data_IF_017696900595
#
_entry.id   IF_017696900595
#
_cell.length_a   1.000
_cell.length_b   1.000
_cell.length_c   1.000
_cell.angle_alpha   90.00
_cell.angle_beta   90.00
_cell.angle_gamma   90.00
#
_symmetry.space_group_name_H-M   'P 1'
#
loop_
_entity.id
_entity.type
_entity.pdbx_description
1 polymer ?
#
# COMPACT_ATOMS: atom_id res chain seq x y z
N UNK A 1 -12.87 0.40 -3.95
CA UNK A 1 -12.39 0.36 -5.51
C UNK A 1 -12.71 2.09 -5.70
N UNK A 2 -12.04 2.37 -6.51
CA UNK A 2 -12.19 3.53 -7.25
C UNK A 2 -13.09 3.32 -8.75
N UNK A 3 -13.88 4.73 -9.36
CA UNK A 3 -14.74 5.25 -10.05
C UNK A 3 -13.73 4.86 -11.62
N UNK A 4 -12.54 4.35 -11.40
CA UNK A 4 -11.68 4.21 -12.60
C UNK A 4 -11.34 2.84 -12.72
N UNK A 5 -12.21 1.75 -12.42
CA UNK A 5 -12.41 0.60 -12.24
C UNK A 5 -13.96 -0.24 -12.55
N UNK A 6 -13.76 -0.81 -13.88
CA UNK A 6 -14.60 -0.94 -14.22
C UNK A 6 -14.57 -2.36 -14.91
N UNK A 7 -16.32 -3.41 -14.60
CA UNK A 7 -16.04 -4.81 -14.97
C UNK A 7 -17.34 -5.04 -15.15
N UNK A 8 -17.29 -6.25 -16.70
CA UNK A 8 -18.51 -6.62 -17.14
C UNK A 8 -19.28 -7.14 -15.86
N UNK A 9 -21.24 -6.60 -15.79
CA UNK A 9 -21.88 -7.05 -15.51
C UNK A 9 -22.23 -8.79 -15.32
N UNK A 10 -21.54 -9.59 -16.51
CA UNK A 10 -21.41 -10.90 -16.52
C UNK A 10 -20.91 -11.44 -15.20
N UNK A 11 -19.35 -10.98 -14.92
CA UNK A 11 -18.40 -11.13 -14.09
C UNK A 11 -19.17 -10.45 -12.97
N UNK A 12 -19.93 -10.03 -12.45
CA UNK A 12 -20.80 -9.81 -11.23
C UNK A 12 -21.86 -10.38 -10.77
N UNK A 13 -22.69 -10.19 -11.79
CA UNK A 13 -23.76 -10.92 -11.39
C UNK A 13 -23.74 -12.59 -11.22
N UNK A 14 -24.38 -12.78 -9.90
CA UNK A 14 -24.42 -13.52 -9.16
C UNK A 14 -23.24 -14.47 -8.60
N UNK A 15 -22.45 -13.52 -8.25
CA UNK A 15 -20.79 -13.39 -7.81
C UNK A 15 -20.96 -12.58 -6.17
N UNK A 16 -21.91 -11.54 -6.10
CA UNK A 16 -21.93 -10.37 -5.33
C UNK A 16 -22.08 -10.76 -3.94
N UNK A 17 -22.66 -12.20 -3.79
CA UNK A 17 -22.95 -12.84 -2.30
C UNK A 17 -21.58 -13.46 -2.16
N UNK A 18 -21.19 -14.16 -2.82
CA UNK A 18 -19.97 -15.01 -3.20
C UNK A 18 -18.46 -14.88 -2.97
N UNK A 19 -18.24 -13.69 -2.84
CA UNK A 19 -17.24 -13.05 -3.15
C UNK A 19 -17.06 -11.79 -2.58
N UNK A 20 -15.37 -11.53 -1.83
CA UNK A 20 -15.51 -9.77 -1.02
C UNK A 20 -15.19 -8.86 -2.72
N UNK A 21 -14.61 -9.39 -3.49
CA UNK A 21 -14.88 -8.99 -4.99
C UNK A 21 -16.00 -8.58 -5.56
N UNK A 22 -17.14 -9.55 -5.12
CA UNK A 22 -18.42 -8.73 -5.97
C UNK A 22 -19.11 -8.26 -4.91
N UNK A 23 -18.76 -8.28 -3.76
CA UNK A 23 -19.52 -7.26 -2.61
C UNK A 23 -18.80 -6.08 -2.51
N UNK A 24 -17.62 -5.70 -2.62
CA UNK A 24 -16.71 -4.50 -3.01
C UNK A 24 -17.57 -3.88 -4.73
N UNK A 25 -17.65 -4.61 -5.53
CA UNK A 25 -18.01 -3.77 -6.77
C UNK A 25 -19.20 -3.42 -6.56
N UNK A 26 -20.23 -4.58 -6.12
CA UNK A 26 -21.95 -3.60 -5.78
C UNK A 26 -22.20 -2.95 -4.22
N UNK A 27 -20.81 -2.53 -3.77
CA UNK A 27 -21.40 -1.80 -2.88
C UNK A 27 -22.30 -2.89 -1.66
N UNK A 28 -22.98 -4.24 -1.65
CA UNK A 28 -23.62 -5.02 -0.77
C UNK A 28 -23.03 -4.92 0.56
N UNK A 29 -23.73 -4.46 1.34
CA UNK A 29 -23.29 -4.72 2.93
C UNK A 29 -24.32 -5.35 3.45
N UNK A 30 -24.80 -6.28 3.19
CA UNK A 30 -25.88 -7.15 3.68
C UNK A 30 -25.38 -8.18 4.36
N UNK A 31 -26.25 -9.22 4.79
CA UNK A 31 -25.65 -10.22 6.18
C UNK A 31 -24.26 -11.57 5.69
N UNK A 32 -24.26 -11.54 4.56
CA UNK A 32 -23.15 -12.48 3.93
C UNK A 32 -21.77 -11.99 4.18
N UNK A 33 -21.75 -11.03 4.18
CA UNK A 33 -20.16 -10.45 4.38
C UNK A 33 -19.57 -10.77 5.80
N UNK A 34 -20.41 -10.96 6.77
CA UNK A 34 -20.20 -11.86 7.89
C UNK A 34 -19.49 -13.03 7.68
N UNK A 35 -20.47 -13.75 6.96
CA UNK A 35 -19.82 -15.49 6.65
C UNK A 35 -18.44 -15.25 5.39
N UNK A 36 -18.10 -14.22 5.14
CA UNK A 36 -16.92 -14.13 4.72
C UNK A 36 -15.73 -13.48 5.11
N UNK A 37 -15.12 -13.72 6.34
CA UNK A 37 -14.63 -12.66 7.64
C UNK A 37 -13.27 -13.01 7.90
N UNK A 38 -12.85 -13.74 6.99
CA UNK A 38 -11.23 -14.19 7.01
C UNK A 38 -10.47 -12.55 6.91
N UNK A 39 -10.56 -11.64 7.43
CA UNK A 39 -9.93 -10.98 7.85
C UNK A 39 -8.32 -10.97 8.30
N UNK A 40 -7.86 -11.87 6.95
CA UNK A 40 -6.34 -11.72 7.12
C UNK A 40 -5.91 -10.73 7.36
N UNK A 41 -5.69 -9.58 6.69
CA UNK A 41 -5.24 -8.13 6.66
C UNK A 41 -4.98 -8.11 8.53
N UNK A 42 -6.04 -7.80 9.65
CA UNK A 42 -5.90 -7.80 10.98
C UNK A 42 -4.63 -8.98 11.18
N UNK A 43 -4.94 -9.78 11.41
CA UNK A 43 -3.99 -11.18 11.88
C UNK A 43 -2.73 -10.89 11.29
N UNK A 44 -2.50 -10.57 10.33
CA UNK A 44 -0.92 -11.00 9.64
C UNK A 44 -0.68 -9.32 10.25
N UNK A 45 -1.00 -7.98 9.92
CA UNK A 45 -0.16 -6.85 10.62
C UNK A 45 -0.03 -7.39 12.32
N UNK A 46 -1.20 -8.14 13.21
CA UNK A 46 -0.36 -8.42 14.36
C UNK A 46 0.39 -10.04 14.49
N UNK A 47 0.63 -10.01 13.29
CA UNK A 47 1.66 -11.18 13.02
C UNK A 47 3.41 -10.56 12.64
N UNK A 48 3.06 -9.38 12.21
CA UNK A 48 4.39 -8.94 11.52
C UNK A 48 4.50 -7.76 12.65
N UNK A 49 3.70 -7.75 13.53
CA UNK A 49 4.10 -6.59 14.78
C UNK A 49 5.12 -7.62 15.50
N UNK A 50 4.18 -8.55 15.85
CA UNK A 50 5.07 -9.91 17.33
C UNK A 50 6.52 -9.95 16.41
N UNK A 51 6.79 -10.06 15.16
CA UNK A 51 8.15 -10.61 14.73
C UNK A 51 9.05 -9.17 15.23
N UNK A 52 8.57 -8.11 14.73
CA UNK A 52 9.00 -7.10 14.99
C UNK A 52 9.15 -7.01 16.67
N UNK A 53 8.48 -7.24 17.53
CA UNK A 53 8.93 -7.11 18.68
C UNK A 53 10.04 -8.30 19.37
N UNK A 54 10.01 -9.30 18.84
CA UNK A 54 10.84 -10.11 18.93
C UNK A 54 12.07 -9.73 18.41
N UNK A 55 12.23 -8.98 17.53
CA UNK A 55 13.47 -8.45 17.02
C UNK A 55 14.33 -7.32 17.84
N UNK A 56 13.36 -6.60 18.02
CA UNK A 56 13.74 -5.56 19.57
C UNK A 56 13.66 -6.00 20.55
N UNK A 57 13.00 -7.00 21.11
CA UNK A 57 13.32 -7.60 22.59
C UNK A 57 14.56 -8.02 23.11
N UNK A 58 15.10 -8.81 21.68
CA UNK A 58 16.04 -10.01 21.92
C UNK A 58 17.49 -9.57 20.75
N UNK A 59 17.18 -8.62 20.40
CA UNK A 59 18.66 -8.42 19.60
C UNK A 59 19.63 -7.68 20.15
N UNK A 60 19.95 -7.60 21.32
CA UNK A 60 20.50 -7.31 22.22
C UNK A 60 21.14 -8.62 22.79
N UNK A 61 20.50 -9.36 22.85
CA UNK A 61 21.24 -10.44 23.37
C UNK A 61 21.51 -11.95 22.70
N UNK A 62 21.88 -10.73 20.74
CA UNK A 62 22.27 -11.86 19.81
C UNK A 62 24.35 -11.53 19.93
N UNK A 63 24.84 -12.59 18.93
CA UNK A 63 25.76 -11.93 18.80
C UNK A 63 26.17 -10.37 17.33
N UNK A 64 27.04 -10.23 18.03
CA UNK A 64 27.35 -9.19 16.52
C UNK A 64 27.89 -7.37 17.37
N UNK A 65 28.20 -6.58 16.07
CA UNK A 65 28.77 -5.71 16.74
C UNK A 65 27.30 -4.45 17.25
N UNK A 66 27.69 -3.39 17.89
CA UNK A 66 26.14 -2.60 18.49
C UNK A 66 25.63 -1.82 17.47
N UNK A 67 26.05 -1.55 16.06
CA UNK A 67 25.47 -0.71 15.36
C UNK A 67 24.54 -1.40 14.40
N UNK A 68 25.58 -2.80 14.07
CA UNK A 68 24.22 -3.86 13.38
C UNK A 68 23.40 -3.80 14.31
N UNK A 69 23.27 -4.05 15.77
CA UNK A 69 22.36 -4.33 16.45
C UNK A 69 20.94 -3.34 16.74
N UNK A 70 21.82 -1.68 16.73
CA UNK A 70 20.81 -0.53 16.66
C UNK A 70 19.79 -0.70 15.14
N UNK A 71 20.81 -0.41 14.10
CA UNK A 71 19.62 -0.71 12.79
C UNK A 71 18.66 -1.87 12.76
N UNK A 72 19.07 -3.17 13.17
CA UNK A 72 17.85 -4.02 13.40
C UNK A 72 17.14 -3.88 13.79
N UNK A 73 17.21 -3.11 15.41
CA UNK A 73 15.84 -2.48 15.81
C UNK A 73 15.08 -1.55 15.72
N UNK A 74 16.02 -0.88 14.78
CA UNK A 74 15.12 0.62 14.35
C UNK A 74 14.74 0.26 12.26
N UNK A 75 14.73 -0.99 11.59
CA UNK A 75 14.08 -1.27 10.81
C UNK A 75 12.85 -2.10 11.44
N UNK A 76 13.04 -2.83 12.38
CA UNK A 76 12.26 -3.50 13.55
C UNK A 76 10.89 -2.27 13.91
N UNK A 77 11.27 -1.30 14.20
CA UNK A 77 10.87 -0.12 14.38
C UNK A 77 9.67 0.61 13.84
N UNK A 78 10.16 0.54 12.48
CA UNK A 78 9.87 1.18 11.34
C UNK A 78 8.81 0.65 10.59
N UNK A 79 9.09 -1.14 10.53
CA UNK A 79 7.70 -1.96 10.13
C UNK A 79 6.45 -2.20 11.25
N UNK A 80 6.95 -2.44 12.48
CA UNK A 80 5.71 -2.25 13.64
C UNK A 80 5.46 -1.07 13.22
N UNK A 81 5.72 0.10 13.03
CA UNK A 81 5.31 1.47 13.04
C UNK A 81 4.16 1.66 11.80
N UNK A 82 4.58 1.19 11.06
CA UNK A 82 4.04 0.86 9.11
C UNK A 82 2.62 0.20 9.67
N UNK A 83 3.01 -1.24 10.33
CA UNK A 83 1.84 -2.39 10.71
C UNK A 83 0.64 -2.09 11.16
N UNK A 84 0.82 -0.84 12.26
CA UNK A 84 0.01 -0.05 13.64
C UNK A 84 -0.40 1.08 12.61
N UNK A 85 -0.25 1.52 11.83
CA UNK A 85 -0.43 2.38 10.77
C UNK A 85 -1.18 2.18 9.91
N UNK A 86 -1.53 0.66 9.19
CA UNK A 86 -2.56 0.17 8.76
C UNK A 86 -3.67 -0.06 9.41
N UNK A 87 -3.32 -0.70 11.18
CA UNK A 87 -4.12 -0.99 11.61
C UNK A 87 -5.39 0.06 11.77
N UNK A 88 -4.37 1.04 12.60
CA UNK A 88 -5.40 2.21 12.72
C UNK A 88 -6.29 2.55 11.77
N UNK A 89 -5.49 3.04 10.53
CA UNK A 89 -6.64 3.58 9.45
C UNK A 89 -7.73 2.81 8.94
N UNK A 90 -7.52 1.28 9.28
CA UNK A 90 -8.31 0.41 8.58
C UNK A 90 -9.30 0.04 9.66
N UNK A 91 -8.83 -0.08 10.82
CA UNK A 91 -9.83 -0.23 11.74
C UNK A 91 -10.56 0.54 12.91
N UNK A 92 -9.99 1.72 12.84
CA UNK A 92 -10.45 2.94 13.89
C UNK A 92 -10.97 3.97 12.97
N UNK A 93 -11.22 5.21 13.17
CA UNK A 93 -12.05 6.13 13.04
C UNK A 93 -10.67 6.72 12.63
N UNK A 94 -10.54 7.43 11.59
CA UNK A 94 -9.76 8.92 10.76
C UNK A 94 -9.30 9.63 12.53
N UNK A 95 -8.27 10.15 12.11
CA UNK A 95 -7.29 10.99 13.23
C UNK A 95 -8.04 12.20 13.36
N UNK A 96 -9.27 12.58 14.35
CA UNK A 96 -9.50 14.01 14.53
C UNK A 96 -8.91 14.36 15.77
N UNK A 97 -8.61 15.62 15.88
CA UNK A 97 -7.51 16.33 16.64
C UNK A 97 -8.45 16.55 18.18
N UNK A 98 -9.96 16.77 18.13
CA UNK A 98 -10.89 17.20 19.16
C UNK A 98 -11.13 15.50 19.58
N UNK A 99 -11.28 14.69 19.18
CA UNK A 99 -11.84 13.52 19.45
C UNK A 99 -11.12 11.92 19.83
N UNK A 100 -10.00 12.24 18.97
CA UNK A 100 -8.56 11.37 19.39
C UNK A 100 -8.16 10.51 20.18
N UNK A 101 -8.42 11.11 20.91
CA UNK A 101 -8.16 10.89 22.43
C UNK A 101 -9.07 9.64 23.36
N UNK A 102 -10.62 9.69 22.54
CA UNK A 102 -11.57 9.20 22.82
C UNK A 102 -12.14 8.52 21.81
N UNK A 103 -11.59 8.27 20.86
CA UNK A 103 -11.93 7.35 19.66
C UNK A 103 -11.57 5.90 19.89
N UNK A 104 -12.08 5.29 20.04
CA UNK A 104 -11.49 3.75 20.19
C UNK A 104 -10.45 3.76 18.90
N UNK A 105 -9.60 3.24 19.03
CA UNK A 105 -8.12 2.62 18.08
C UNK A 105 -7.58 1.01 17.94
N UNK A 106 -6.89 0.65 18.06
CA UNK A 106 -6.40 -1.02 18.07
C UNK A 106 -5.57 -1.10 19.26
N UNK A 107 -5.11 -1.95 19.33
CA UNK A 107 -4.58 -2.87 20.44
C UNK A 107 -2.72 -2.31 20.09
N UNK A 108 -2.02 -2.00 20.54
CA UNK A 108 -0.75 -1.06 21.10
C UNK A 108 0.25 -2.47 21.37
N UNK A 109 0.65 -3.01 20.75
CA UNK A 109 1.67 -4.50 21.48
C UNK A 109 3.06 -3.69 21.42
N UNK A 110 3.58 -3.99 22.59
CA UNK A 110 4.60 -3.48 22.61
C UNK A 110 5.92 -3.92 22.81
N UNK A 111 5.98 -4.91 23.22
CA UNK A 111 6.83 -6.43 23.47
C UNK A 111 6.43 -7.55 23.07
N UNK A 112 7.30 -8.36 23.48
CA UNK A 112 7.01 -9.93 23.01
C UNK A 112 6.81 -10.36 24.24
N UNK A 113 5.63 -10.47 24.33
CA UNK A 113 4.64 -11.33 25.37
C UNK A 113 3.37 -12.32 25.22
N UNK A 114 3.16 -13.75 25.00
CA UNK A 114 2.74 -14.51 24.59
C UNK A 114 1.41 -14.64 25.59
N UNK A 115 1.58 -14.07 26.94
CA UNK A 115 0.49 -14.43 28.05
C UNK A 115 -0.40 -12.82 28.14
N UNK A 116 0.48 -11.38 27.30
CA UNK A 116 -0.74 -10.67 27.35
C UNK A 116 -1.84 -10.04 26.83
N UNK A 117 -2.56 -9.82 27.70
CA UNK A 117 -4.28 -9.73 27.29
C UNK A 117 -4.05 -8.25 26.92
N UNK A 118 -4.32 -7.77 25.32
CA UNK A 118 -4.26 -6.64 25.06
C UNK A 118 -5.71 -5.89 25.09
N UNK A 119 -5.58 -4.31 25.22
CA UNK A 119 -6.91 -3.58 25.25
C UNK A 119 -6.75 -2.97 24.12
N UNK A 120 -8.01 -2.36 23.80
CA UNK A 120 -8.09 -1.41 22.81
C UNK A 120 -7.00 0.09 23.35
N UNK A 121 -6.31 1.18 22.88
CA UNK A 121 -5.82 2.00 22.92
C UNK A 121 -6.59 2.68 22.58
N UNK A 122 -6.98 3.95 22.41
CA UNK A 122 -7.57 5.30 22.31
C UNK A 122 -6.63 5.67 20.15
N UNK A 123 -7.23 6.14 19.65
CA UNK A 123 -6.52 6.31 18.37
C UNK A 123 -5.00 7.73 18.90
N UNK A 124 -5.25 8.26 19.42
CA UNK A 124 -4.49 9.43 19.56
C UNK A 124 -3.28 8.78 20.17
N UNK A 125 -3.56 7.22 21.20
CA UNK A 125 -2.52 6.55 21.84
C UNK A 125 -1.41 5.64 20.72
N UNK A 126 -2.32 5.31 19.88
CA UNK A 126 -1.40 4.72 18.50
C UNK A 126 -0.72 5.40 18.24
N UNK A 127 -1.03 6.52 16.93
CA UNK A 127 -0.48 7.36 16.26
C UNK A 127 0.67 7.93 17.03
N UNK A 128 0.61 8.24 18.87
CA UNK A 128 1.65 8.52 19.17
C UNK A 128 2.80 7.38 19.11
N UNK A 129 2.28 6.10 19.43
CA UNK A 129 3.06 5.51 19.80
C UNK A 129 3.72 5.07 18.25
N UNK A 130 3.03 5.06 17.35
CA UNK A 130 3.69 5.34 15.84
C UNK A 130 4.76 6.07 15.48
N UNK A 131 4.48 7.51 15.95
CA UNK A 131 5.56 8.76 15.60
C UNK A 131 6.94 7.96 16.21
N UNK A 132 6.71 7.77 17.97
CA UNK A 132 7.84 7.77 18.84
C UNK A 132 8.50 6.38 17.99
N UNK A 133 7.31 5.48 17.25
CA UNK A 133 8.87 4.51 16.84
C UNK A 133 9.32 4.72 15.45
N UNK A 134 9.01 5.86 14.54
CA UNK A 134 9.93 6.39 13.80
C UNK A 134 10.63 7.65 14.21
N UNK A 135 11.00 8.06 15.16
CA UNK A 135 11.61 9.16 15.95
C UNK A 135 12.46 8.52 16.21
N UNK A 136 12.36 7.48 17.36
CA UNK A 136 13.55 7.05 17.51
C UNK A 136 14.50 5.81 16.75
N UNK A 137 13.68 5.31 15.80
CA UNK A 137 14.06 4.41 14.38
C UNK A 137 15.40 4.99 13.00
N UNK A 138 14.93 6.33 13.10
CA UNK A 138 15.30 7.60 11.50
C UNK A 138 16.77 7.74 12.34
N UNK A 139 16.80 7.99 13.35
CA UNK A 139 18.76 8.19 13.64
C UNK A 139 19.78 6.57 13.41
N UNK A 140 19.22 5.69 13.22
CA UNK A 140 19.90 4.59 13.21
C UNK A 140 19.64 4.03 11.88
N UNK A 141 18.77 4.46 11.01
CA UNK A 141 18.39 3.64 9.35
C UNK A 141 19.61 4.39 8.37
N UNK A 142 20.04 3.37 7.97
CA UNK A 142 21.17 3.37 6.40
C UNK A 142 20.31 4.90 5.72
N UNK A 143 21.22 5.93 4.93
CA UNK A 143 21.30 6.35 3.96
C UNK A 143 21.24 5.22 2.77
N UNK A 144 21.80 4.32 2.24
CA UNK A 144 21.11 3.33 1.43
C UNK A 144 21.64 2.11 2.20
N UNK A 145 20.85 1.48 2.24
CA UNK A 145 20.34 0.08 2.58
C UNK A 145 21.27 -0.97 1.81
N UNK A 146 21.33 -2.40 2.34
CA UNK A 146 21.92 -3.20 1.63
C UNK A 146 20.96 -3.87 0.07
N UNK A 147 19.67 -3.60 0.12
CA UNK A 147 18.72 -3.75 -0.66
C UNK A 147 17.39 -2.83 -0.49
N UNK A 148 16.55 -2.85 -1.61
CA UNK A 148 15.26 -2.67 -1.40
C UNK A 148 14.31 -2.82 -0.28
N UNK A 149 14.32 -4.35 0.41
CA UNK A 149 13.87 -4.67 1.01
C UNK A 149 13.95 -4.11 2.84
N UNK A 150 15.06 -3.57 2.68
CA UNK A 150 15.49 -3.31 3.92
C UNK A 150 14.80 -1.55 3.98
N UNK A 151 14.28 -0.73 5.09
CA UNK A 151 13.79 0.19 5.64
C UNK A 151 14.97 1.29 5.27
N UNK A 152 15.15 2.14 4.41
CA UNK A 152 16.69 3.17 4.14
C UNK A 152 15.96 4.22 4.92
N UNK A 153 16.43 5.69 5.32
CA UNK A 153 16.72 6.73 5.68
C UNK A 153 15.36 7.33 5.01
N UNK A 154 16.00 7.02 3.96
CA UNK A 154 14.82 8.05 2.89
C UNK A 154 13.17 7.61 3.04
N UNK A 155 13.04 6.01 3.27
CA UNK A 155 11.41 5.41 3.28
C UNK A 155 10.89 5.74 4.90
N UNK A 156 12.04 5.99 6.00
CA UNK A 156 11.47 6.17 7.56
C UNK A 156 11.35 7.80 7.75
N UNK A 157 11.83 8.52 6.49
CA UNK A 157 10.78 10.03 6.20
C UNK A 157 10.17 10.45 5.50
N UNK A 158 9.71 9.23 4.33
CA UNK A 158 8.51 9.54 3.53
C UNK A 158 7.54 8.88 4.39
N UNK A 159 7.53 7.61 5.38
CA UNK A 159 6.59 7.18 6.13
C UNK A 159 6.21 7.97 7.19
N UNK A 160 7.08 9.00 7.99
CA UNK A 160 7.07 9.87 8.94
C UNK A 160 6.07 11.02 8.51
N UNK A 161 6.37 11.51 7.21
CA UNK A 161 5.30 12.35 6.40
C UNK A 161 3.92 11.69 6.01
N UNK A 162 3.85 10.41 5.89
CA UNK A 162 2.33 10.39 5.80
C UNK A 162 1.66 10.09 6.99
N UNK A 163 2.59 9.48 8.29
CA UNK A 163 1.76 9.66 9.17
C UNK A 163 1.91 11.15 9.97
N UNK A 164 2.72 12.28 9.67
CA UNK A 164 2.18 13.28 10.29
C UNK A 164 0.80 13.57 9.02
N UNK A 165 0.79 13.56 7.98
CA UNK A 165 -0.47 13.52 7.21
C UNK A 165 -1.60 13.44 7.59
N UNK A 166 -1.29 12.20 7.88
CA UNK A 166 -2.97 11.27 8.47
C UNK A 166 -3.46 12.22 10.24
N UNK A 167 -2.37 12.20 10.77
CA UNK A 167 -2.40 13.18 12.33
C UNK A 167 -2.47 14.50 11.79
N UNK A 168 -2.22 14.88 10.85
CA UNK A 168 -2.52 16.77 10.68
C UNK A 168 -2.12 17.46 11.08
N UNK A 169 -0.49 16.89 11.48
CA UNK A 169 0.60 17.70 11.91
C UNK A 169 1.26 18.05 10.13
N UNK A 170 0.55 19.27 9.65
CA UNK A 170 1.28 19.65 8.07
C UNK A 170 2.44 20.42 8.51
N UNK A 171 3.21 20.52 9.17
CA UNK A 171 4.38 21.27 9.36
C UNK A 171 5.47 20.35 9.71
N UNK A 172 4.64 19.16 10.05
CA UNK A 172 5.94 17.84 10.63
C UNK A 172 6.48 17.03 8.89
N UNK A 173 4.46 17.06 8.36
CA UNK A 173 4.72 16.20 7.42
C UNK A 173 5.37 17.02 6.00
N UNK A 174 5.08 18.44 5.54
CA UNK A 174 6.22 19.17 4.73
C UNK A 174 8.16 18.55 5.24
N UNK A 175 7.93 18.54 6.14
CA UNK A 175 9.61 18.98 6.92
C UNK A 175 9.85 17.37 6.54
N UNK A 176 9.18 16.37 6.78
CA UNK A 176 9.97 14.87 6.54
C UNK A 176 9.50 14.68 5.31
N UNK A 177 8.57 15.34 4.28
CA UNK A 177 8.65 14.59 3.11
C UNK A 177 9.89 15.71 2.25
N UNK A 178 10.29 16.68 2.64
CA UNK A 178 11.38 17.38 2.32
C UNK A 178 12.86 16.55 2.50
N UNK A 179 12.88 15.93 3.85
CA UNK A 179 13.95 15.36 4.08
C UNK A 179 13.83 13.71 3.42
N UNK A 180 12.73 13.65 3.08
CA UNK A 180 12.63 12.10 2.06
C UNK A 180 13.63 12.22 0.95
N UNK A 181 12.81 13.62 -0.03
CA UNK A 181 13.21 13.89 -1.39
C UNK A 181 14.64 14.18 -1.12
N UNK A 182 15.12 15.16 -0.37
CA UNK A 182 16.72 15.31 -0.30
C UNK A 182 17.50 14.22 -0.58
N UNK A 183 17.25 12.94 0.07
CA UNK A 183 18.50 11.75 -0.04
C UNK A 183 17.36 10.67 -1.26
N UNK A 184 16.09 10.70 -1.61
CA UNK A 184 15.95 10.08 -3.27
C UNK A 184 14.54 11.11 -3.45
N UNK A 185 15.07 11.92 -4.64
CA UNK A 185 13.91 12.66 -6.03
C UNK A 185 14.21 12.17 -7.11
N UNK A 186 14.98 10.61 -7.88
CA UNK A 186 14.88 10.19 -8.93
C UNK A 186 13.63 10.06 -8.99
N UNK A 187 13.02 10.05 -10.70
CA UNK A 187 11.96 9.97 -11.17
C UNK A 187 12.97 9.28 -12.66
N UNK A 188 11.97 7.95 -12.86
CA UNK A 188 11.97 7.17 -14.29
C UNK A 188 11.42 8.21 -15.41
N UNK A 189 12.18 8.02 -16.26
CA UNK A 189 12.09 8.69 -17.91
C UNK A 189 10.74 8.19 -18.58
N UNK A 190 10.42 8.35 -18.53
CA UNK A 190 8.88 7.29 -19.01
C UNK A 190 8.90 7.23 -20.87
N UNK A 191 9.00 8.41 -21.10
CA UNK A 191 9.83 8.57 -23.00
C UNK A 191 10.74 7.54 -23.15
N UNK A 192 12.41 7.73 -22.13
CA UNK A 192 13.32 6.68 -22.19
C UNK A 192 12.70 5.51 -22.14
N UNK A 193 11.71 4.85 -21.02
CA UNK A 193 11.42 3.77 -20.95
C UNK A 193 10.70 3.38 -22.29
N UNK A 194 9.89 3.65 -22.54
CA UNK A 194 9.03 3.37 -23.94
C UNK A 194 9.95 3.05 -24.71
N UNK A 195 11.05 3.73 -25.27
CA UNK A 195 11.89 3.37 -26.71
C UNK A 195 12.62 2.13 -25.99
N UNK A 196 13.32 1.90 -24.93
CA UNK A 196 13.25 0.90 -24.36
C UNK A 196 12.93 -0.43 -24.22
N UNK A 197 11.36 -0.21 -25.02
CA UNK A 197 10.45 -1.60 -25.06
C UNK A 197 8.76 -1.69 -24.24
N UNK A 198 9.15 -0.49 -23.06
CA UNK A 198 8.04 0.29 -22.16
C UNK A 198 7.68 -1.19 -20.78
N UNK A 199 6.54 -2.00 -21.43
CA UNK A 199 6.03 -3.10 -20.44
C UNK A 199 7.07 -4.62 -19.80
N UNK A 200 8.22 -4.23 -20.35
CA UNK A 200 9.31 -4.41 -20.01
C UNK A 200 10.29 -4.49 -18.16
N UNK A 201 9.21 -3.34 -18.12
CA UNK A 201 9.66 -2.72 -17.14
C UNK A 201 9.36 -3.30 -15.44
N UNK A 202 8.08 -3.89 -15.65
CA UNK A 202 7.90 -4.67 -14.80
C UNK A 202 9.07 -5.83 -13.88
N UNK A 203 9.67 -6.51 -15.14
CA UNK A 203 10.59 -7.69 -14.96
C UNK A 203 12.01 -7.03 -14.54
N UNK A 204 12.11 -5.30 -15.75
CA UNK A 204 13.55 -5.29 -15.20
C UNK A 204 13.68 -4.48 -13.70
N UNK A 205 12.57 -3.48 -13.01
CA UNK A 205 12.14 -2.69 -12.38
C UNK A 205 11.40 -3.35 -11.17
N UNK A 206 10.67 -4.32 -11.06
CA UNK A 206 10.16 -4.96 -10.03
C UNK A 206 10.76 -5.34 -8.85
N UNK A 207 11.58 -5.57 -8.75
CA UNK A 207 12.42 -6.30 -8.10
C UNK A 207 13.93 -5.98 -7.04
N UNK A 208 13.56 -4.18 -7.01
CA UNK A 208 15.01 -3.71 -6.50
C UNK A 208 15.60 -2.47 -7.63
N UNK A 209 15.36 -2.98 -9.01
CA UNK A 209 15.63 -1.31 -10.09
C UNK A 209 14.96 -0.59 -10.09
N UNK A 210 14.15 -0.23 -9.64
CA UNK A 210 13.18 0.68 -9.76
C UNK A 210 13.52 1.93 -9.13
N UNK A 211 14.29 3.13 -9.40
CA UNK A 211 14.29 4.05 -8.55
C UNK A 211 14.03 4.80 -7.49
N UNK A 212 12.33 4.66 -7.96
CA UNK A 212 11.44 5.68 -7.41
C UNK A 212 10.87 4.63 -6.04
N UNK A 213 11.19 3.28 -5.84
CA UNK A 213 10.94 2.55 -5.08
C UNK A 213 12.02 2.89 -3.22
N UNK A 214 11.41 3.57 -2.62
CA UNK A 214 12.44 3.39 -1.46
C UNK A 214 12.31 2.21 -0.39
N UNK A 215 11.52 1.23 -0.43
CA UNK A 215 11.10 0.22 -0.13
C UNK A 215 10.18 -0.79 -0.08
N UNK A 216 10.60 -2.04 -0.53
CA UNK A 216 9.58 -2.60 -1.14
C UNK A 216 9.48 -4.45 -0.80
N UNK A 217 8.16 -4.17 -0.56
CA UNK A 217 7.28 -5.37 0.02
C UNK A 217 6.38 -5.86 -0.91
N UNK A 218 6.82 -7.30 -0.79
CA UNK A 218 6.29 -8.45 -1.70
C UNK A 218 4.43 -8.94 -1.00
N UNK A 219 3.39 -8.04 -1.71
CA UNK A 219 2.36 -9.41 -1.04
C UNK A 219 1.66 -9.92 -1.86
N UNK A 220 2.06 -10.99 -1.67
CA UNK A 220 1.73 -12.63 -2.44
C UNK A 220 0.01 -12.62 -2.74
N UNK A 221 -0.10 -12.83 -3.60
CA UNK A 221 -1.63 -13.83 -4.20
C UNK A 221 -2.93 -12.36 -4.30
N UNK A 222 -2.31 -11.27 -3.87
CA UNK A 222 -3.71 -10.57 -4.60
C UNK A 222 -3.55 -9.99 -5.43
N UNK A 223 -2.54 -9.57 -6.33
CA UNK A 223 -1.91 -9.26 -7.98
C UNK A 223 -2.99 -9.91 -8.95
N UNK A 224 -2.88 -10.95 -8.59
CA UNK A 224 -3.57 -11.86 -9.88
C UNK A 224 -4.68 -11.66 -10.10
N UNK A 225 -5.81 -11.92 -9.11
CA UNK A 225 -7.00 -11.79 -9.09
C UNK A 225 -7.66 -10.21 -9.67
N UNK A 226 -6.75 -9.55 -9.52
CA UNK A 226 -7.42 -8.44 -9.92
C UNK A 226 -7.09 -8.09 -11.50
N UNK A 227 -5.56 -8.60 -11.77
CA UNK A 227 -5.70 -7.98 -13.33
C UNK A 227 -6.11 -8.80 -14.28
N UNK A 228 -6.66 -10.23 -14.24
CA UNK A 228 -7.37 -10.55 -15.16
C UNK A 228 -8.23 -11.19 -15.21
N UNK A 229 -9.44 -11.10 -14.12
CA UNK A 229 -10.80 -11.26 -14.09
C UNK A 229 -11.90 -9.91 -14.18
N UNK A 230 -11.80 -9.19 -13.56
CA UNK A 230 -12.89 -8.03 -13.39
C UNK A 230 -11.90 -6.57 -13.16
N UNK A 231 -10.82 -6.45 -13.27
CA UNK A 231 -10.49 -5.05 -13.53
C UNK A 231 -10.11 -4.61 -14.72
N UNK A 232 -10.92 -3.84 -15.37
CA UNK A 232 -10.44 -3.24 -16.51
C UNK A 232 -10.34 -1.77 -16.10
N UNK A 233 -9.53 -0.67 -16.80
CA UNK A 233 -9.84 0.88 -16.48
C UNK A 233 -11.58 0.91 -17.06
N UNK A 234 -12.21 2.03 -16.43
CA UNK A 234 -12.87 2.71 -16.68
C UNK A 234 -13.03 3.60 -18.48
N UNK A 235 -14.20 2.77 -19.41
CA UNK A 235 -13.99 4.50 -20.38
C UNK A 235 -13.58 5.78 -20.30
N UNK A 236 -14.84 5.92 -19.16
CA UNK A 236 -14.09 7.71 -18.58
C UNK A 236 -12.81 7.84 -18.34
N UNK A 237 -12.11 7.01 -17.53
CA UNK A 237 -10.62 7.09 -17.24
C UNK A 237 -9.55 7.25 -18.32
N UNK A 238 -10.34 5.96 -19.53
CA UNK A 238 -9.21 6.45 -20.88
C UNK A 238 -9.48 7.76 -21.72
N UNK A 239 -10.76 8.26 -21.35
CA UNK A 239 -10.92 9.32 -21.95
C UNK A 239 -10.26 10.61 -21.77
N UNK A 240 -9.91 10.58 -20.47
CA UNK A 240 -9.12 11.87 -19.70
C UNK A 240 -7.78 11.80 -20.09
N UNK A 241 -7.22 10.68 -20.32
CA UNK A 241 -5.66 10.54 -20.81
C UNK A 241 -5.99 11.43 -22.59
N UNK A 242 -4.75 12.79 -22.60
CA UNK A 242 -3.96 12.97 -23.66
C UNK A 242 -3.80 12.07 -24.98
N UNK A 243 -3.86 12.73 -26.16
CA UNK A 243 -3.14 12.02 -27.26
C UNK A 243 -1.63 12.31 -26.89
N UNK A 244 -1.14 13.01 -26.33
CA UNK A 244 0.26 12.49 -25.51
C UNK A 244 0.76 12.12 -24.57
N UNK A 245 -0.20 11.63 -23.59
CA UNK A 245 -0.07 10.85 -22.50
C UNK A 245 0.54 9.31 -22.39
N UNK A 246 1.86 9.52 -22.38
CA UNK A 246 2.92 8.21 -22.51
C UNK A 246 2.24 6.93 -21.28
N UNK A 247 1.69 7.63 -20.43
CA UNK A 247 1.01 6.76 -19.19
C UNK A 247 0.26 5.52 -19.29
N UNK A 248 -0.46 6.10 -21.18
CA UNK A 248 -1.46 5.20 -21.86
C UNK A 248 -0.51 3.93 -22.47
N UNK A 249 0.61 4.47 -22.94
CA UNK A 249 1.17 3.47 -23.52
C UNK A 249 2.24 2.77 -22.98
N UNK A 250 2.53 3.26 -21.63
CA UNK A 250 3.25 2.47 -20.83
C UNK A 250 2.51 1.29 -19.32
N UNK A 251 1.33 2.07 -19.55
CA UNK A 251 0.90 1.11 -17.86
C UNK A 251 -0.37 1.10 -18.19
N UNK A 252 -1.00 0.68 -19.33
CA UNK A 252 -1.96 0.02 -20.13
C UNK A 252 -1.73 -0.67 -21.61
N UNK A 253 -1.97 -1.96 -21.73
CA UNK A 253 -2.24 -2.84 -22.83
C UNK A 253 -3.65 -2.99 -23.39
N UNK A 254 -3.77 -2.26 -24.97
CA UNK A 254 -4.91 -2.84 -25.26
C UNK A 254 -5.56 -3.96 -25.65
N UNK A 255 -6.37 -4.87 -24.83
CA UNK A 255 -6.01 -6.10 -26.14
C UNK A 255 -7.12 -6.18 -26.42
N UNK A 256 -7.39 -6.78 -27.68
CA UNK A 256 -8.69 -6.81 -28.80
C UNK A 256 -8.96 -5.49 -29.55
N UNK A 257 -9.89 -5.32 -30.43
CA UNK A 257 -9.62 -4.89 -31.69
C UNK A 257 -10.42 -3.43 -30.97
N UNK A 258 -9.46 -2.37 -31.06
CA UNK A 258 -10.86 -0.74 -30.88
C UNK A 258 -11.72 -0.63 -31.53
N UNK A 259 -12.21 -1.09 -32.42
CA UNK A 259 -13.46 -0.72 -33.04
C UNK A 259 -14.48 -1.70 -32.38
N UNK A 260 -14.25 -2.23 -31.44
CA UNK A 260 -15.58 -2.47 -30.45
C UNK A 260 -15.97 -1.92 -29.23
N UNK A 261 -15.18 -0.33 -29.22
CA UNK A 261 -15.47 0.43 -27.75
C UNK A 261 -16.61 1.06 -27.69
N UNK A 262 -17.74 1.07 -28.61
CA UNK A 262 -18.43 1.66 -28.76
C UNK A 262 -19.53 1.01 -29.24
N UNK A 263 -21.27 0.60 -29.10
CA UNK A 263 -22.17 0.43 -29.83
C UNK A 263 -22.82 1.51 -30.18
N UNK A 264 -22.80 2.03 -31.21
CA UNK A 264 -23.16 3.22 -31.23
C UNK A 264 -25.01 3.37 -31.34
N UNK A 265 -25.85 1.90 -31.35
CA UNK A 265 -26.65 1.62 -31.68
C UNK A 265 -27.50 1.89 -30.02
N UNK A 266 -27.44 1.29 -28.88
CA UNK A 266 -27.20 1.42 -27.60
C UNK A 266 -26.75 2.67 -26.85
N UNK A 267 -25.78 3.19 -26.97
CA UNK A 267 -25.04 4.43 -26.09
C UNK A 267 -24.15 3.85 -25.35
N UNK A 268 -24.21 2.58 -25.33
CA UNK A 268 -23.42 1.97 -23.97
C UNK A 268 -21.98 1.52 -24.42
N UNK A 269 -20.87 2.09 -24.04
CA UNK A 269 -19.68 1.31 -23.92
C UNK A 269 -19.58 -0.52 -23.85
N UNK A 270 -19.73 -0.49 -24.75
CA UNK A 270 -19.23 -2.44 -25.31
C UNK A 270 -18.10 -2.93 -25.00
N UNK A 271 -17.30 -3.30 -24.04
CA UNK A 271 -16.29 -3.83 -23.71
C UNK A 271 -16.27 -5.48 -23.96
N UNK A 272 -16.09 -5.49 -24.93
CA UNK A 272 -15.64 -7.24 -25.52
C UNK A 272 -14.45 -7.66 -24.13
N UNK A 273 -14.68 -9.06 -23.71
CA UNK A 273 -14.05 -9.69 -22.63
C UNK A 273 -12.65 -9.70 -23.59
N UNK A 274 -12.25 -9.62 -24.49
CA UNK A 274 -11.25 -9.59 -25.88
C UNK A 274 -10.65 -8.36 -25.41
N UNK A 275 -10.64 -7.42 -25.16
CA UNK A 275 -10.63 -5.82 -24.66
C UNK A 275 -10.18 -5.60 -23.21
N UNK A 276 -8.93 -6.02 -22.74
CA UNK A 276 -8.87 -5.44 -21.20
C UNK A 276 -7.57 -4.65 -21.39
N UNK A 277 -7.67 -3.77 -20.80
CA UNK A 277 -6.14 -2.82 -20.17
C UNK A 277 -5.44 -3.86 -18.93
N UNK A 278 -4.66 -4.24 -19.25
CA UNK A 278 -3.70 -5.34 -18.07
C UNK A 278 -3.03 -3.62 -17.08
N UNK A 279 -3.19 -3.85 -16.13
CA UNK A 279 -2.62 -2.71 -15.58
C UNK A 279 -1.26 -3.34 -14.95
N UNK A 280 -0.06 -2.94 -15.31
CA UNK A 280 1.03 -3.06 -14.44
C UNK A 280 1.16 -2.71 -13.35
N UNK A 281 1.04 -3.84 -11.86
CA UNK A 281 1.28 -3.90 -10.65
C UNK A 281 1.96 -2.72 -10.13
N UNK A 282 1.64 -1.14 -10.03
CA UNK A 282 2.41 -0.40 -8.92
C UNK A 282 1.88 -0.54 -7.87
N UNK A 283 2.32 -1.46 -6.75
CA UNK A 283 2.18 -1.19 -5.21
C UNK A 283 3.25 0.21 -5.10
N UNK A 284 2.48 1.16 -5.33
CA UNK A 284 3.80 2.11 -4.72
C UNK A 284 3.11 1.87 -3.11
N UNK A 285 3.99 1.91 -2.30
CA UNK A 285 3.60 2.37 -1.12
C UNK A 285 3.52 3.96 -0.81
#
# INVERSE_FOLDING_TARGET
MSDNVWSKESNIIGKEYLSWDGINMTFNEEAVRKDLSDNNLYANCYTYILRSNIVISLVDHSTGDKDTKELAKAEAKIMRAWDHFILVNTFAKSYNPETAATDGGVAIIREYDLEATPTKATVAEVYDFIIKDIEEALPYLKEEPVNVYHPSKAFGYALAARVYLFHRDWKKAEEAAEESLKRNNTLIDYIALEAEGGPTMVTTYGRGGNPEILNYAHMGGVTEYMSYTYGMISPELVQLFGTNDERMNLFFKMTGNPEYYFDEGSGAALWDTSIGYTKFQYMAC
#
